data_IF_780574913591
#
_entry.id   IF_780574913591
#
_cell.length_a   1.000
_cell.length_b   1.000
_cell.length_c   1.000
_cell.angle_alpha   90.00
_cell.angle_beta   90.00
_cell.angle_gamma   90.00
#
_symmetry.space_group_name_H-M   'P 1'
#
loop_
_entity.id
_entity.type
_entity.pdbx_description
1 polymer ?
#
# COMPACT_ATOMS: atom_id res chain seq x y z
N UNK A 1 63.54 -42.29 -6.44
CA UNK A 1 64.41 -40.45 -6.63
C UNK A 1 63.14 -39.76 -6.27
N UNK A 2 62.69 -39.12 -5.02
CA UNK A 2 61.73 -38.46 -4.41
C UNK A 2 62.24 -36.83 -4.76
N UNK A 3 61.57 -36.15 -5.77
CA UNK A 3 62.00 -34.79 -5.93
C UNK A 3 61.68 -33.91 -4.71
N UNK A 4 62.00 -32.76 -4.00
CA UNK A 4 62.12 -32.14 -3.32
C UNK A 4 61.05 -30.67 -4.07
N UNK A 5 59.95 -30.89 -3.46
CA UNK A 5 58.55 -29.63 -3.83
C UNK A 5 59.51 -28.16 -3.14
N UNK A 6 60.35 -27.50 -4.18
CA UNK A 6 60.71 -26.15 -3.70
C UNK A 6 60.01 -25.41 -3.00
N UNK A 7 59.94 -24.62 -1.85
CA UNK A 7 59.08 -23.86 -1.10
C UNK A 7 58.51 -22.68 -1.80
N UNK A 8 59.26 -22.09 -2.83
CA UNK A 8 59.07 -21.33 -3.64
C UNK A 8 57.99 -21.71 -4.83
N UNK A 9 57.88 -22.68 -5.11
CA UNK A 9 57.00 -23.33 -5.61
C UNK A 9 55.14 -23.81 -5.20
N UNK A 10 55.60 -24.49 -3.87
CA UNK A 10 54.47 -24.13 -3.10
C UNK A 10 53.61 -23.38 -2.60
N UNK A 11 54.57 -22.15 -2.68
CA UNK A 11 53.65 -20.32 -2.31
C UNK A 11 53.69 -20.29 -3.53
N UNK A 12 53.50 -20.09 -4.42
CA UNK A 12 53.50 -20.04 -5.98
C UNK A 12 51.69 -20.59 -5.95
N UNK A 13 52.13 -22.11 -5.80
CA UNK A 13 50.73 -22.74 -5.82
C UNK A 13 49.52 -21.98 -5.09
N UNK A 14 50.36 -22.19 -3.84
CA UNK A 14 49.01 -21.44 -2.74
C UNK A 14 48.59 -19.76 -2.64
N UNK A 15 48.89 -19.50 -3.87
CA UNK A 15 49.21 -17.78 -4.05
C UNK A 15 48.27 -17.78 -5.41
N UNK A 16 48.20 -18.66 -5.99
CA UNK A 16 47.36 -18.53 -7.48
C UNK A 16 46.00 -19.08 -6.63
N UNK A 17 45.84 -20.53 -5.72
CA UNK A 17 44.53 -21.24 -5.71
C UNK A 17 43.61 -19.40 -4.69
N UNK A 18 44.67 -18.86 -3.91
CA UNK A 18 43.71 -17.74 -2.73
C UNK A 18 43.16 -16.86 -3.95
N UNK A 19 44.00 -16.78 -5.05
CA UNK A 19 43.56 -15.35 -5.92
C UNK A 19 42.52 -16.10 -6.93
N UNK A 20 42.33 -17.03 -6.91
CA UNK A 20 40.86 -17.76 -7.86
C UNK A 20 39.99 -17.90 -6.93
N UNK A 21 40.00 -18.39 -5.51
CA UNK A 21 38.73 -18.41 -4.33
C UNK A 21 38.37 -16.85 -4.39
N UNK A 22 39.07 -15.68 -4.06
CA UNK A 22 38.60 -14.27 -4.15
C UNK A 22 38.03 -13.71 -5.04
N UNK A 23 38.36 -14.10 -6.32
CA UNK A 23 37.57 -14.04 -8.01
C UNK A 23 36.38 -14.08 -8.02
N UNK A 24 36.25 -16.03 -7.69
CA UNK A 24 34.88 -16.11 -7.51
C UNK A 24 33.93 -15.48 -7.08
N UNK A 25 34.18 -15.02 -5.68
CA UNK A 25 33.48 -15.05 -4.47
C UNK A 25 32.76 -13.52 -4.93
N UNK A 26 32.85 -12.78 -5.51
CA UNK A 26 33.02 -11.72 -5.97
C UNK A 26 31.82 -11.75 -7.00
N UNK A 27 31.33 -12.97 -7.76
CA UNK A 27 30.40 -12.66 -8.42
C UNK A 27 29.20 -12.89 -7.64
N UNK A 28 28.75 -12.50 -6.93
CA UNK A 28 27.27 -12.30 -6.15
C UNK A 28 26.56 -12.05 -7.48
N UNK A 29 25.99 -13.32 -7.37
CA UNK A 29 24.06 -12.84 -7.96
C UNK A 29 24.24 -11.96 -7.19
N UNK A 30 23.63 -11.05 -7.80
CA UNK A 30 22.86 -10.18 -7.27
C UNK A 30 21.58 -9.98 -7.91
N UNK A 31 20.96 -11.38 -7.94
CA UNK A 31 19.79 -11.53 -7.79
C UNK A 31 18.88 -10.52 -7.38
N UNK A 32 18.71 -9.61 -8.70
CA UNK A 32 17.36 -8.42 -8.82
C UNK A 32 16.67 -8.73 -7.95
N UNK A 33 16.21 -8.62 -6.53
CA UNK A 33 14.93 -8.85 -6.35
C UNK A 33 13.77 -8.32 -7.13
N UNK A 34 12.84 -9.15 -7.50
CA UNK A 34 12.09 -8.59 -8.44
C UNK A 34 10.96 -7.44 -7.55
N UNK A 35 11.15 -6.71 -7.73
CA UNK A 35 9.99 -5.56 -7.08
C UNK A 35 8.97 -6.34 -7.68
N UNK A 36 7.69 -6.29 -6.13
CA UNK A 36 6.29 -7.08 -6.50
C UNK A 36 5.60 -5.90 -6.69
N UNK A 37 4.69 -5.83 -7.54
CA UNK A 37 4.02 -5.32 -7.98
C UNK A 37 2.93 -4.77 -7.04
N UNK A 38 2.20 -4.21 -6.77
CA UNK A 38 1.25 -3.25 -5.54
C UNK A 38 0.23 -2.90 -6.03
N UNK A 39 -0.89 -3.38 -5.07
CA UNK A 39 -2.21 -3.18 -6.00
C UNK A 39 -3.11 -2.81 -4.54
N UNK A 40 -3.48 -1.93 -4.46
CA UNK A 40 -4.27 -1.44 -3.21
C UNK A 40 -5.61 -0.95 -3.31
N UNK A 41 -6.67 -1.53 -2.78
CA UNK A 41 -8.10 -1.29 -3.15
C UNK A 41 -8.43 -0.98 -2.47
N UNK A 42 -8.90 0.05 -1.74
CA UNK A 42 -9.96 1.01 -1.06
C UNK A 42 -11.11 1.06 -0.84
N UNK A 43 -12.17 0.96 0.54
CA UNK A 43 -13.18 1.35 -0.06
C UNK A 43 -13.61 2.40 1.26
N UNK A 44 -14.62 3.27 1.68
CA UNK A 44 -14.60 4.05 2.47
C UNK A 44 -15.54 3.95 3.72
N UNK A 45 -15.60 4.50 4.53
CA UNK A 45 -16.77 4.63 6.06
C UNK A 45 -17.19 3.16 6.02
N UNK A 46 -16.40 1.97 5.90
CA UNK A 46 -16.31 0.58 6.63
C UNK A 46 -15.81 0.43 7.82
N UNK A 47 -16.66 -0.06 8.83
CA UNK A 47 -17.01 -0.82 9.76
C UNK A 47 -16.45 -2.23 9.24
N UNK A 48 -15.98 -3.41 10.16
CA UNK A 48 -15.97 -4.93 10.05
C UNK A 48 -17.18 -5.62 9.28
N UNK A 49 -17.56 -4.90 8.41
CA UNK A 49 -19.21 -5.23 8.28
C UNK A 49 -18.94 -6.34 7.02
N UNK A 50 -17.78 -7.10 6.79
CA UNK A 50 -17.60 -8.45 5.82
C UNK A 50 -17.76 -9.76 6.15
N UNK A 51 -18.05 -10.85 5.41
CA UNK A 51 -18.15 -11.91 5.57
C UNK A 51 -17.26 -12.71 6.78
N UNK A 52 -15.90 -12.16 6.04
CA UNK A 52 -14.46 -12.68 6.51
C UNK A 52 -14.64 -12.08 8.18
N UNK A 53 -15.27 -11.20 8.13
CA UNK A 53 -14.96 -10.90 9.95
C UNK A 53 -16.63 -11.12 10.73
N UNK A 54 -17.30 -11.88 10.21
CA UNK A 54 -18.64 -12.67 10.97
C UNK A 54 -19.87 -12.11 10.41
N UNK A 55 -19.96 -11.04 9.54
CA UNK A 55 -20.93 -10.24 8.91
C UNK A 55 -21.75 -11.19 8.04
N UNK A 56 -23.28 -11.78 8.95
CA UNK A 56 -24.05 -12.54 7.69
C UNK A 56 -24.57 -11.80 7.14
N UNK A 57 -24.65 -10.75 6.96
CA UNK A 57 -25.68 -9.98 5.77
C UNK A 57 -24.99 -9.44 4.70
N UNK A 58 -23.55 -9.76 4.76
CA UNK A 58 -22.56 -9.54 3.92
C UNK A 58 -22.03 -10.68 2.47
N UNK A 59 -22.59 -10.14 1.06
CA UNK A 59 -22.07 -11.04 0.45
C UNK A 59 -21.32 -9.99 -0.24
N UNK A 60 -19.85 -10.71 0.66
CA UNK A 60 -18.40 -10.55 0.35
C UNK A 60 -17.46 -12.13 -0.59
N UNK A 61 -17.56 -12.66 -0.92
CA UNK A 61 -16.94 -13.99 -1.05
C UNK A 61 -15.83 -14.01 -2.08
N UNK A 62 -15.87 -13.11 -2.31
CA UNK A 62 -14.34 -12.46 -3.23
C UNK A 62 -12.95 -11.78 -2.05
N UNK A 63 -13.53 -11.23 -0.88
CA UNK A 63 -12.80 -10.53 0.11
C UNK A 63 -12.49 -11.97 0.74
N UNK A 64 -13.87 -12.82 1.46
CA UNK A 64 -13.63 -13.58 1.91
C UNK A 64 -12.20 -14.90 1.58
N UNK A 65 -12.53 -15.18 0.49
CA UNK A 65 -11.65 -15.84 -0.17
C UNK A 65 -10.26 -14.96 0.09
N UNK A 66 -9.94 -13.67 -0.39
CA UNK A 66 -8.31 -12.89 -0.25
C UNK A 66 -7.75 -12.99 1.68
N UNK A 67 -9.49 -13.17 2.49
CA UNK A 67 -8.88 -13.22 3.55
C UNK A 67 -8.33 -14.58 3.83
N UNK A 68 -8.51 -15.88 3.40
CA UNK A 68 -9.00 -17.04 3.50
C UNK A 68 -6.79 -17.16 2.98
N UNK A 69 -6.78 -16.44 1.90
CA UNK A 69 -5.48 -16.79 1.33
C UNK A 69 -4.20 -16.04 2.39
N UNK A 70 -4.58 -14.36 2.58
CA UNK A 70 -4.12 -13.48 2.93
C UNK A 70 -3.37 -13.71 4.28
N UNK A 71 -3.55 -12.33 4.96
CA UNK A 71 -3.43 -11.89 6.31
C UNK A 71 -4.33 -11.56 6.11
N UNK A 72 -5.52 -11.43 7.85
CA UNK A 72 -6.96 -10.30 8.22
C UNK A 72 -6.52 -9.85 9.15
N UNK A 73 -6.45 -8.36 9.38
CA UNK A 73 -5.92 -7.69 10.56
C UNK A 73 -7.62 -7.74 11.10
N UNK A 74 -7.48 -7.97 12.25
CA UNK A 74 -8.65 -8.11 13.63
C UNK A 74 -9.03 -6.68 14.08
N UNK A 75 -7.69 -5.75 13.97
CA UNK A 75 -7.51 -4.27 14.95
C UNK A 75 -6.37 -3.83 14.29
N UNK A 76 -7.55 -3.14 13.41
CA UNK A 76 -7.05 -2.00 12.57
C UNK A 76 -7.85 -0.45 12.80
N UNK A 77 -7.09 0.20 12.93
CA UNK A 77 -7.88 1.51 13.40
C UNK A 77 -7.56 2.80 12.65
N UNK A 78 -8.47 3.52 11.49
CA UNK A 78 -8.09 4.84 11.13
C UNK A 78 -7.39 6.10 12.53
N UNK A 79 -6.31 6.71 12.23
CA UNK A 79 -5.76 7.73 13.24
C UNK A 79 -6.62 8.67 13.34
N UNK A 80 -7.52 9.05 12.32
CA UNK A 80 -8.31 10.23 11.85
C UNK A 80 -10.01 9.58 11.37
N UNK A 81 -11.07 9.70 11.68
CA UNK A 81 -12.05 8.52 11.48
C UNK A 81 -13.10 9.59 10.39
N UNK A 82 -12.08 10.25 9.75
CA UNK A 82 -13.03 10.90 8.65
C UNK A 82 -12.11 11.03 7.28
N UNK A 83 -12.63 11.55 6.10
CA UNK A 83 -11.66 11.01 5.14
C UNK A 83 -11.09 11.46 4.33
N UNK A 84 -10.61 12.71 5.01
CA UNK A 84 -9.20 13.33 4.61
C UNK A 84 -8.62 13.59 5.47
N UNK A 85 -8.78 14.24 6.65
CA UNK A 85 -7.47 13.33 7.84
C UNK A 85 -6.75 12.49 7.64
N UNK A 86 -7.63 11.36 7.47
CA UNK A 86 -7.48 9.95 7.30
C UNK A 86 -6.41 9.64 5.98
N UNK A 87 -6.70 10.05 4.68
CA UNK A 87 -6.13 10.31 3.66
C UNK A 87 -4.92 10.84 3.58
N UNK A 88 -4.81 12.45 4.38
CA UNK A 88 -3.61 12.94 4.60
C UNK A 88 -2.53 12.15 5.05
N UNK A 89 -2.82 11.14 6.40
CA UNK A 89 -2.25 10.57 7.06
C UNK A 89 -1.56 9.08 6.23
N UNK A 90 -2.52 8.60 5.63
CA UNK A 90 -1.83 7.54 4.88
C UNK A 90 -1.02 8.04 3.66
N UNK A 91 -1.13 8.86 3.08
CA UNK A 91 -0.13 9.39 2.12
C UNK A 91 0.89 10.00 2.40
N UNK A 92 0.73 10.97 3.26
CA UNK A 92 1.83 11.28 4.60
C UNK A 92 3.12 10.32 5.06
N UNK A 93 2.55 9.15 5.58
CA UNK A 93 2.94 8.56 6.87
C UNK A 93 3.18 9.02 7.98
N UNK A 94 2.20 10.36 8.14
CA UNK A 94 2.28 11.31 9.37
C UNK A 94 0.96 10.92 10.19
N UNK A 95 0.63 11.44 11.28
CA UNK A 95 -0.41 12.03 12.14
C UNK A 95 -1.16 13.52 12.04
N UNK A 96 -1.94 13.07 11.53
CA UNK A 96 -2.77 14.67 10.90
C UNK A 96 -2.56 15.77 11.57
N UNK A 97 -2.59 15.51 13.26
CA UNK A 97 -2.10 16.91 14.17
C UNK A 97 -0.49 16.69 14.17
N UNK A 98 0.16 15.94 13.46
CA UNK A 98 1.51 16.56 13.53
C UNK A 98 1.96 17.50 12.15
N UNK A 99 0.92 17.47 11.44
CA UNK A 99 0.52 18.37 9.88
C UNK A 99 -0.61 19.93 10.25
N UNK A 100 -0.98 19.37 11.92
CA UNK A 100 -1.85 20.60 11.61
C UNK A 100 -3.46 20.35 10.80
N UNK A 101 -3.21 18.90 9.91
CA UNK A 101 -4.50 18.43 9.08
C UNK A 101 -5.53 17.63 9.61
N UNK A 102 -5.61 17.47 10.88
CA UNK A 102 -6.63 16.74 11.77
C UNK A 102 -8.17 17.38 11.40
N UNK A 103 -8.54 18.39 11.34
CA UNK A 103 -9.87 19.00 10.59
C UNK A 103 -10.11 18.81 8.82
N UNK A 104 -11.08 18.71 9.06
CA UNK A 104 -12.22 18.40 7.94
C UNK A 104 -11.50 19.03 7.14
N UNK A 105 -10.82 19.10 5.47
CA UNK A 105 -11.08 20.52 4.64
C UNK A 105 -10.58 21.33 5.39
N UNK A 106 -8.95 21.30 6.38
CA UNK A 106 -8.27 22.33 6.59
C UNK A 106 -7.37 22.81 5.44
N UNK A 107 -6.97 22.55 4.53
CA UNK A 107 -6.08 22.93 3.12
C UNK A 107 -4.95 23.56 4.03
N UNK A 108 -4.00 22.79 4.80
CA UNK A 108 -2.95 23.26 5.13
C UNK A 108 -2.14 23.02 4.46
N UNK A 109 -1.03 24.05 4.12
CA UNK A 109 0.30 23.69 3.43
C UNK A 109 1.18 22.74 4.41
N UNK A 110 1.76 22.04 3.33
CA UNK A 110 2.53 20.83 3.61
C UNK A 110 4.03 21.32 3.31
N UNK A 111 4.85 21.14 4.57
CA UNK A 111 6.08 21.53 4.75
C UNK A 111 6.97 20.65 3.65
N UNK A 112 8.10 21.81 2.72
CA UNK A 112 8.29 20.88 1.26
C UNK A 112 9.28 19.61 1.68
N UNK A 113 9.75 19.51 3.11
CA UNK A 113 10.17 18.07 3.11
C UNK A 113 9.65 16.93 3.41
N UNK A 114 8.69 17.13 2.97
CA UNK A 114 7.36 15.72 3.83
C UNK A 114 7.11 15.26 2.29
N UNK A 115 7.42 14.29 2.19
CA UNK A 115 7.31 13.36 0.67
C UNK A 115 5.83 12.71 0.79
N UNK A 116 5.14 12.88 -0.32
CA UNK A 116 3.84 11.63 -0.05
C UNK A 116 4.66 10.31 -0.73
N UNK A 117 4.36 9.39 -0.22
CA UNK A 117 4.63 7.75 -0.22
C UNK A 117 4.91 7.14 -1.79
N UNK A 118 4.29 7.22 -2.69
CA UNK A 118 4.31 7.73 -4.21
C UNK A 118 5.37 8.26 -4.91
N UNK A 119 5.81 9.08 -4.10
CA UNK A 119 7.08 9.76 -5.18
C UNK A 119 8.62 9.04 -4.71
N UNK A 120 8.42 8.62 -3.90
CA UNK A 120 9.38 7.31 -3.12
C UNK A 120 9.44 6.05 -4.20
N UNK A 121 8.32 5.43 -4.12
CA UNK A 121 8.35 4.18 -4.98
C UNK A 121 8.54 4.85 -6.31
N UNK A 122 8.27 5.82 -6.88
CA UNK A 122 8.46 6.47 -8.11
C UNK A 122 9.57 6.58 -8.45
N UNK A 123 10.47 6.95 -7.52
CA UNK A 123 11.99 7.29 -7.43
C UNK A 123 12.45 6.07 -6.89
N UNK A 124 12.05 5.09 -6.80
CA UNK A 124 12.12 3.12 -6.91
C UNK A 124 12.09 2.68 -8.09
N UNK A 125 11.74 3.42 -8.85
CA UNK A 125 11.04 2.84 -10.49
C UNK A 125 9.49 2.25 -10.65
N UNK A 126 8.98 2.53 -9.71
CA UNK A 126 7.52 1.80 -9.89
C UNK A 126 6.89 3.30 -11.06
N UNK A 127 5.98 2.46 -11.37
CA UNK A 127 4.54 3.42 -12.51
C UNK A 127 3.61 3.10 -11.00
N UNK A 128 3.27 4.86 -10.34
CA UNK A 128 2.14 5.12 -9.09
C UNK A 128 1.47 5.34 -10.45
N UNK A 129 -0.27 4.87 -10.43
CA UNK A 129 -1.70 5.63 -10.26
C UNK A 129 -2.69 5.50 -9.48
N UNK A 130 -3.32 6.35 -9.73
CA UNK A 130 -4.39 6.57 -8.61
C UNK A 130 -5.73 7.02 -9.24
N UNK A 131 -6.31 6.26 -9.07
CA UNK A 131 -7.83 5.69 -9.38
C UNK A 131 -9.08 6.05 -8.54
N UNK A 132 -9.84 7.32 -7.98
CA UNK A 132 -9.27 8.35 -8.67
C UNK A 132 -9.28 9.57 -7.48
N UNK A 133 -9.58 8.78 -5.88
CA UNK A 133 -10.29 9.70 -4.81
C UNK A 133 -8.43 10.64 -4.21
N UNK A 134 -8.62 11.65 -4.66
CA UNK A 134 -7.10 12.37 -3.57
C UNK A 134 -7.51 12.77 -2.60
N UNK A 135 -8.28 13.89 -1.99
CA UNK A 135 -8.98 14.44 -0.31
C UNK A 135 -7.60 14.38 0.12
N UNK A 136 -6.65 15.05 -0.22
CA UNK A 136 -5.03 14.89 0.96
C UNK A 136 -5.36 16.07 1.79
N UNK A 137 -6.21 16.65 1.98
CA UNK A 137 -6.65 17.46 3.11
C UNK A 137 -5.15 18.86 2.96
N UNK A 138 -4.48 19.01 2.05
CA UNK A 138 -3.59 19.91 2.17
C UNK A 138 -4.08 20.76 1.14
N UNK A 139 -3.34 22.12 0.99
CA UNK A 139 -3.13 23.52 -0.02
C UNK A 139 -3.22 22.78 -1.45
N UNK A 140 -1.87 23.01 -1.61
CA UNK A 140 -1.55 22.09 -2.41
C UNK A 140 -0.66 20.72 -2.29
N UNK A 141 -1.10 20.13 -3.40
CA UNK A 141 -0.37 18.52 -3.21
C UNK A 141 0.97 19.03 -4.17
N UNK A 142 2.00 17.91 -3.65
CA UNK A 142 3.70 18.40 -4.14
C UNK A 142 2.90 17.68 -5.80
N UNK A 143 4.46 18.43 -6.46
CA UNK A 143 4.57 17.95 -8.06
C UNK A 143 4.73 16.34 -8.01
N UNK A 144 4.60 15.40 -8.75
CA UNK A 144 5.13 14.05 -9.06
C UNK A 144 4.69 13.00 -8.19
N UNK A 145 3.44 12.83 -7.57
CA UNK A 145 2.90 12.18 -6.42
C UNK A 145 2.51 10.61 -7.63
N UNK A 146 1.86 11.30 -8.68
CA UNK A 146 1.32 9.86 -9.32
C UNK A 146 1.97 10.35 -10.70
N UNK A 147 2.29 8.66 -11.36
CA UNK A 147 2.47 9.28 -13.11
C UNK A 147 0.94 9.33 -13.55
N UNK A 148 -0.03 9.00 -13.29
CA UNK A 148 -1.87 9.36 -13.49
C UNK A 148 -2.63 9.20 -12.37
N UNK A 149 -3.13 10.21 -12.24
CA UNK A 149 -4.65 10.38 -10.90
C UNK A 149 -5.77 10.73 -11.66
N UNK A 150 -6.90 9.84 -11.99
CA UNK A 150 -8.00 10.16 -12.45
C UNK A 150 -9.05 8.83 -12.88
N UNK A 151 -9.95 9.12 -13.03
CA UNK A 151 -11.02 7.81 -13.45
C UNK A 151 -10.77 6.84 -14.56
N UNK A 152 -10.11 7.18 -15.25
CA UNK A 152 -9.13 6.61 -16.30
C UNK A 152 -7.69 6.02 -15.85
N UNK A 153 -6.91 6.26 -14.67
CA UNK A 153 -5.80 5.75 -14.51
C UNK A 153 -5.56 4.32 -14.07
N UNK A 154 -4.34 3.61 -14.98
CA UNK A 154 -4.42 2.38 -14.30
C UNK A 154 -2.63 1.85 -14.86
N UNK A 155 -2.43 0.62 -14.11
CA UNK A 155 -1.35 0.31 -14.03
C UNK A 155 -0.76 -0.35 -15.36
N UNK A 156 -1.98 -0.70 -16.22
CA UNK A 156 -1.62 -1.18 -18.21
C UNK A 156 -0.73 -0.19 -18.75
N UNK A 157 -0.97 1.37 -18.32
CA UNK A 157 -0.15 2.11 -19.32
C UNK A 157 1.70 2.23 -18.82
N UNK A 158 2.10 1.40 -17.76
CA UNK A 158 3.84 1.28 -17.41
C UNK A 158 4.54 0.64 -18.42
N UNK A 159 5.48 0.55 -18.35
CA UNK A 159 6.46 0.21 -19.26
C UNK A 159 6.82 -1.15 -19.14
N UNK A 160 7.34 -2.45 -20.19
CA UNK A 160 6.78 -3.48 -19.99
C UNK A 160 8.52 -3.59 -19.05
N UNK A 161 7.84 -4.48 -17.91
CA UNK A 161 8.90 -5.26 -16.61
C UNK A 161 8.81 -4.17 -15.64
N UNK A 162 8.41 -2.92 -15.60
CA UNK A 162 7.84 -2.08 -14.77
C UNK A 162 7.00 -2.14 -13.60
N UNK A 163 7.74 -2.30 -12.47
CA UNK A 163 6.28 -2.50 -11.22
C UNK A 163 5.80 -1.63 -11.04
N UNK A 164 4.78 -1.59 -10.74
CA UNK A 164 3.63 -1.15 -10.41
C UNK A 164 2.95 -0.69 -9.03
N UNK A 165 3.05 0.42 -8.59
CA UNK A 165 2.03 0.69 -7.66
C UNK A 165 0.50 1.44 -7.67
N UNK A 166 -0.47 0.33 -7.79
CA UNK A 166 -2.13 1.12 -8.13
C UNK A 166 -2.80 0.95 -7.36
N UNK A 167 -3.53 2.48 -7.16
CA UNK A 167 -4.74 2.27 -5.96
C UNK A 167 -5.78 2.53 -6.84
N UNK A 168 -6.89 1.71 -6.55
CA UNK A 168 -8.34 1.77 -6.59
C UNK A 168 -9.08 2.21 -5.58
N UNK A 169 -9.54 3.36 -5.80
CA UNK A 169 -10.88 3.48 -4.32
C UNK A 169 -12.42 3.78 -5.12
N UNK A 170 -12.93 2.94 -4.10
CA UNK A 170 -14.14 2.69 -4.32
C UNK A 170 -14.92 3.75 -3.37
N UNK A 171 -15.62 4.54 -3.93
CA UNK A 171 -16.74 5.14 -2.91
C UNK A 171 -17.86 4.47 -3.06
N UNK A 172 -18.45 3.48 -3.33
CA UNK A 172 -19.98 3.01 -2.99
C UNK A 172 -20.22 2.99 -1.95
N UNK A 173 -19.52 2.65 -0.84
CA UNK A 173 -19.90 2.44 0.58
C UNK A 173 -19.78 4.32 1.08
N UNK A 174 -19.23 5.21 0.04
CA UNK A 174 -19.11 6.36 1.27
C UNK A 174 -20.86 6.79 1.72
N UNK A 175 -20.91 7.67 2.72
CA UNK A 175 -22.07 8.04 3.46
C UNK A 175 -22.87 8.77 2.80
N UNK A 176 -22.41 9.37 1.61
CA UNK A 176 -23.20 9.77 0.41
C UNK A 176 -23.88 9.31 -0.55
N UNK A 177 -24.09 7.59 -0.24
CA UNK A 177 -25.08 6.82 -0.80
C UNK A 177 -26.22 6.55 -0.08
N UNK A 178 -26.30 7.15 1.23
CA UNK A 178 -27.55 7.11 1.95
C UNK A 178 -28.56 7.81 1.26
N UNK A 179 -28.24 9.19 0.28
CA UNK A 179 -29.07 10.03 0.71
C UNK A 179 -29.61 9.87 -1.27
N UNK A 180 -28.81 8.50 -1.74
CA UNK A 180 -29.84 7.90 -3.11
C UNK A 180 -31.06 6.58 -2.52
N UNK A 181 -32.40 7.27 -3.35
CA UNK A 181 -33.11 6.06 -3.12
C UNK A 181 -32.98 4.77 -3.37
N UNK A 182 -32.21 3.96 -2.87
CA UNK A 182 -31.70 2.58 -2.99
C UNK A 182 -32.88 1.75 -2.19
N UNK A 183 -33.29 1.12 -3.05
CA UNK A 183 -34.17 -0.10 -2.19
C UNK A 183 -33.50 -0.66 -0.88
N UNK A 184 -34.32 -0.98 0.65
CA UNK A 184 -33.30 -1.67 1.42
C UNK A 184 -33.23 -2.73 0.97
N UNK A 185 -32.02 -3.34 1.34
CA UNK A 185 -31.63 -4.95 0.91
C UNK A 185 -31.61 -5.97 2.06
N UNK A 186 -31.40 -5.31 3.17
CA UNK A 186 -31.40 -6.00 4.02
C UNK A 186 -32.79 -5.81 5.22
N UNK A 187 -33.35 -6.91 6.25
CA UNK A 187 -34.28 -6.87 6.92
C UNK A 187 -33.81 -5.91 8.07
N UNK A 188 -34.02 -4.43 9.12
CA UNK A 188 -33.38 -4.28 9.64
C UNK A 188 -33.47 -4.38 10.81
N UNK A 189 -33.95 -5.37 11.00
CA UNK A 189 -34.72 -5.93 12.80
C UNK A 189 -33.45 -7.21 12.53
N UNK A 190 -32.95 -7.54 11.56
CA UNK A 190 -31.62 -8.26 11.91
C UNK A 190 -30.19 -8.03 11.38
N UNK A 191 -29.97 -6.55 11.51
CA UNK A 191 -28.53 -5.79 11.20
C UNK A 191 -28.53 -5.86 12.96
N UNK A 192 -27.29 -6.28 12.87
CA UNK A 192 -26.30 -6.25 14.00
C UNK A 192 -25.37 -4.43 14.20
N UNK A 193 -26.23 -3.70 14.67
CA UNK A 193 -25.75 -2.99 16.12
C UNK A 193 -24.50 -2.70 16.42
N UNK A 194 -23.64 -2.00 15.98
CA UNK A 194 -22.32 -1.38 16.68
C UNK A 194 -22.81 -1.33 17.81
N UNK A 195 -21.74 -1.23 19.15
CA UNK A 195 -21.94 -1.38 20.37
C UNK A 195 -22.35 0.50 20.48
N UNK A 196 -21.54 1.00 19.88
CA UNK A 196 -21.90 2.74 20.38
C UNK A 196 -23.41 3.64 19.43
N UNK A 197 -23.54 2.64 18.96
CA UNK A 197 -25.00 3.17 18.41
C UNK A 197 -26.43 2.78 19.65
N UNK A 198 -27.52 3.37 19.68
CA UNK A 198 -28.63 2.98 20.20
C UNK A 198 -29.31 1.87 19.69
N UNK A 199 -30.07 1.19 20.57
CA UNK A 199 -30.94 -0.07 19.75
C UNK A 199 -32.33 0.78 20.28
N UNK A 200 -32.73 1.98 19.44
CA UNK A 200 -33.96 2.36 19.43
C UNK A 200 -34.55 2.41 17.96
N UNK A 201 -35.68 2.01 17.84
CA UNK A 201 -36.95 1.93 16.98
C UNK A 201 -36.56 3.55 15.80
#
# INVERSE_FOLDING_TARGET
MKNPQNRRDFLKAAGAVTAAVTSAGWMGCSSQRERPNILWLTSEDNGPFLGCYGELNADTPRLDRLSAEGIRYTHAFANAPVCAPARNSIITGMYACSLGTQHMRSMRPVPAKIQFFPQLLREAGYYCTNNVKEDYNVEEKPEGVWDESSRNATYKNRKLGQPFFAVFNHTVSHESSLHTTTAVQHDPEKIRLPAYHPDDP
#
